data_IF_999566387456
#
_entry.id   IF_999566387456
#
_cell.length_a   1.000
_cell.length_b   1.000
_cell.length_c   1.000
_cell.angle_alpha   90.00
_cell.angle_beta   90.00
_cell.angle_gamma   90.00
#
_symmetry.space_group_name_H-M   'P 1'
#
loop_
_entity.id
_entity.type
_entity.pdbx_description
1 polymer ?
#
# COMPACT_ATOMS: atom_id res chain seq x y z
N UNK A 1 18.82 -4.12 15.16
CA UNK A 1 17.77 -3.77 15.50
C UNK A 1 16.86 -5.38 15.76
N UNK A 2 17.36 -6.19 15.71
CA UNK A 2 16.68 -7.34 15.53
C UNK A 2 16.42 -8.26 17.11
N UNK A 3 16.50 -7.65 18.03
CA UNK A 3 15.65 -7.70 19.26
C UNK A 3 14.47 -7.51 19.88
N UNK A 4 13.59 -8.53 19.40
CA UNK A 4 12.21 -8.62 20.11
C UNK A 4 10.98 -9.62 19.68
N UNK A 5 11.60 -10.62 20.00
CA UNK A 5 10.63 -11.93 19.71
C UNK A 5 10.31 -12.84 21.16
N UNK A 6 10.06 -12.04 21.90
CA UNK A 6 9.74 -12.64 23.85
C UNK A 6 8.53 -13.19 23.23
N UNK A 7 8.23 -14.76 23.14
CA UNK A 7 7.72 -15.78 24.07
C UNK A 7 6.32 -15.68 24.69
N UNK A 8 5.20 -16.01 23.98
CA UNK A 8 3.99 -16.02 24.10
C UNK A 8 3.97 -17.74 24.25
N UNK A 9 4.07 -18.29 25.02
CA UNK A 9 3.88 -19.59 25.08
C UNK A 9 2.07 -19.88 25.60
N UNK A 10 1.23 -20.28 24.48
CA UNK A 10 0.02 -20.43 25.38
C UNK A 10 -0.16 -21.73 24.03
N UNK A 11 -0.47 -22.89 24.93
CA UNK A 11 -0.80 -24.26 24.41
C UNK A 11 -2.39 -24.03 23.94
N UNK A 12 -2.76 -24.34 22.53
CA UNK A 12 -3.92 -25.02 22.78
C UNK A 12 -3.99 -25.58 21.18
N UNK A 13 -4.47 -26.71 21.39
CA UNK A 13 -4.48 -27.80 20.24
C UNK A 13 -5.71 -27.23 19.71
N UNK A 14 -6.24 -26.95 18.90
CA UNK A 14 -7.31 -27.08 17.96
C UNK A 14 -7.04 -26.19 16.36
N UNK A 15 -6.99 -27.01 15.36
CA UNK A 15 -6.71 -26.05 13.59
C UNK A 15 -7.72 -26.78 13.11
N UNK A 16 -8.73 -25.27 13.03
CA UNK A 16 -10.19 -25.48 12.26
C UNK A 16 -9.54 -26.55 10.87
N UNK A 17 -9.66 -27.22 10.37
CA UNK A 17 -9.56 -27.47 8.62
C UNK A 17 -9.95 -26.00 7.90
N UNK A 18 -9.02 -25.05 6.98
CA UNK A 18 -9.35 -24.46 6.21
C UNK A 18 -9.20 -24.96 5.06
N UNK A 19 -10.55 -24.91 4.32
CA UNK A 19 -10.87 -25.60 2.78
C UNK A 19 -9.67 -26.20 2.00
N UNK A 20 -10.29 -27.67 1.96
CA UNK A 20 -9.26 -28.33 1.00
C UNK A 20 -8.07 -28.14 0.28
N UNK A 21 -7.00 -28.22 0.92
CA UNK A 21 -5.17 -28.23 0.35
C UNK A 21 -4.78 -27.14 0.79
N UNK A 22 -5.44 -26.02 2.22
CA UNK A 22 -4.44 -25.43 2.92
C UNK A 22 -4.27 -23.97 1.29
N UNK A 23 -5.05 -23.72 0.38
CA UNK A 23 -5.10 -22.80 -0.03
C UNK A 23 -5.70 -21.31 0.09
N UNK A 24 -5.70 -20.16 0.04
CA UNK A 24 -6.47 -19.10 0.59
C UNK A 24 -6.43 -18.52 -0.85
N UNK A 25 -8.14 -17.53 -1.06
CA UNK A 25 -8.27 -17.15 -1.70
C UNK A 25 -7.98 -15.31 -1.32
N UNK A 26 -7.38 -14.49 -1.80
CA UNK A 26 -6.94 -13.85 -0.55
C UNK A 26 -7.28 -12.18 -2.18
N UNK A 27 -7.10 -11.10 -1.80
CA UNK A 27 -7.28 -9.61 -2.57
C UNK A 27 -6.58 -8.44 -1.58
N UNK A 28 -5.26 -8.13 -2.32
CA UNK A 28 -4.74 -6.95 -2.13
C UNK A 28 -5.31 -6.16 -2.78
N UNK A 29 -5.54 -4.96 -1.88
CA UNK A 29 -5.81 -3.29 -2.37
C UNK A 29 -4.76 -2.48 -2.73
N UNK A 30 -4.64 -2.06 -3.68
CA UNK A 30 -3.38 -0.78 -3.74
C UNK A 30 -4.36 0.22 -4.17
N UNK A 31 -3.59 1.09 -4.77
CA UNK A 31 -4.01 2.99 -5.78
C UNK A 31 -3.89 2.36 -6.83
N UNK A 32 -4.92 3.11 -7.74
CA UNK A 32 -5.49 3.35 -8.85
C UNK A 32 -4.35 3.56 -9.77
N UNK A 33 -3.72 2.70 -10.44
CA UNK A 33 -2.65 2.65 -11.34
C UNK A 33 -1.50 1.72 -11.18
N UNK A 34 -1.60 1.13 -9.63
CA UNK A 34 -0.53 0.22 -9.10
C UNK A 34 -0.90 -1.39 -9.72
N UNK A 35 -1.76 -1.87 -9.80
CA UNK A 35 -2.79 -2.51 -10.20
C UNK A 35 -1.84 -4.23 -10.91
N UNK A 36 -1.16 -3.46 -12.30
CA UNK A 36 0.04 -3.93 -12.67
C UNK A 36 1.42 -3.97 -11.68
N UNK A 37 2.05 -3.35 -11.04
CA UNK A 37 3.18 -3.41 -10.32
C UNK A 37 3.19 -4.20 -8.86
N UNK A 38 1.68 -4.30 -8.87
CA UNK A 38 0.86 -4.67 -7.11
C UNK A 38 1.37 -5.91 -7.89
N UNK A 39 0.26 -6.30 -9.28
CA UNK A 39 0.38 -8.33 -9.87
C UNK A 39 1.36 -9.06 -10.08
N UNK A 40 2.63 -8.10 -10.41
CA UNK A 40 4.22 -8.67 -10.74
C UNK A 40 4.57 -8.65 -9.19
N UNK A 41 4.46 -7.73 -8.21
CA UNK A 41 5.11 -8.60 -6.60
C UNK A 41 4.48 -9.72 -6.68
N UNK A 42 3.14 -9.96 -6.72
CA UNK A 42 2.36 -11.21 -6.09
C UNK A 42 2.70 -12.09 -7.07
N UNK A 43 2.93 -12.16 -8.16
CA UNK A 43 3.76 -13.43 -8.68
C UNK A 43 5.05 -13.55 -8.65
N UNK A 44 5.99 -12.74 -8.29
CA UNK A 44 7.32 -13.16 -7.86
C UNK A 44 7.70 -13.21 -6.33
N UNK A 45 6.63 -13.23 -5.71
CA UNK A 45 6.07 -13.75 -4.51
C UNK A 45 5.70 -15.17 -4.33
N UNK A 46 5.17 -16.10 -5.47
CA UNK A 46 4.75 -17.48 -6.18
C UNK A 46 3.24 -17.13 -5.87
N UNK A 47 2.47 -16.18 -5.97
CA UNK A 47 0.86 -16.49 -6.29
C UNK A 47 0.57 -17.04 -7.36
N UNK A 48 -0.17 -18.04 -7.31
CA UNK A 48 -1.15 -18.58 -7.80
C UNK A 48 -2.42 -17.46 -8.63
N UNK A 49 -3.41 -17.92 -9.60
CA UNK A 49 -4.20 -17.26 -9.99
C UNK A 49 -4.39 -15.80 -9.56
N UNK A 50 -3.25 -14.75 -10.21
CA UNK A 50 -3.18 -13.34 -10.04
C UNK A 50 -4.28 -12.47 -11.04
N UNK A 51 -4.83 -12.15 -10.99
CA UNK A 51 -6.52 -11.28 -11.48
C UNK A 51 -6.44 -9.87 -10.74
N UNK A 52 -6.44 -8.71 -11.72
CA UNK A 52 -6.24 -7.38 -11.69
C UNK A 52 -7.43 -6.90 -12.14
N UNK A 53 -8.06 -6.23 -10.55
CA UNK A 53 -9.00 -5.93 -10.37
C UNK A 53 -9.21 -4.35 -10.67
N UNK A 54 -9.92 -3.54 -10.32
CA UNK A 54 -9.81 -1.87 -9.84
C UNK A 54 -9.40 -2.00 -8.14
N UNK A 55 -8.62 -0.83 -8.35
CA UNK A 55 -7.63 -1.06 -7.20
C UNK A 55 -7.43 -1.92 -6.09
N UNK A 56 -7.37 -3.10 -7.08
CA UNK A 56 -6.86 -4.57 -6.18
C UNK A 56 -6.52 -5.39 -7.03
N UNK A 57 -6.18 -6.46 -6.50
CA UNK A 57 -5.63 -7.57 -7.17
C UNK A 57 -5.81 -8.77 -6.41
N UNK A 58 -6.58 -9.91 -7.40
CA UNK A 58 -7.10 -11.19 -6.40
C UNK A 58 -5.99 -12.18 -6.69
N UNK A 59 -5.93 -13.18 -6.07
CA UNK A 59 -4.34 -14.13 -5.83
C UNK A 59 -5.07 -15.26 -5.11
N UNK A 60 -4.23 -16.66 -5.20
CA UNK A 60 -3.89 -17.59 -4.31
C UNK A 60 -2.82 -17.96 -3.50
N UNK A 61 -2.73 -18.67 -2.54
CA UNK A 61 -1.50 -19.05 -2.03
C UNK A 61 -1.71 -19.34 -0.43
N UNK A 62 -0.45 -20.33 0.39
CA UNK A 62 -1.28 -20.80 1.38
C UNK A 62 -0.76 -19.77 2.33
N UNK A 63 -0.15 -20.13 3.47
CA UNK A 63 -0.48 -19.24 4.70
C UNK A 63 0.97 -18.73 4.68
N UNK A 64 2.02 -19.53 4.47
CA UNK A 64 3.08 -18.97 3.80
C UNK A 64 3.51 -17.50 2.85
N UNK A 65 2.69 -18.01 1.54
CA UNK A 65 2.14 -16.70 1.18
C UNK A 65 1.52 -15.19 1.75
N UNK A 66 0.29 -16.02 2.01
CA UNK A 66 -0.35 -14.60 3.10
C UNK A 66 0.73 -14.22 4.42
N UNK A 67 1.76 -14.63 4.68
CA UNK A 67 2.62 -13.73 5.69
C UNK A 67 3.53 -12.93 5.18
N UNK A 68 4.00 -13.80 3.98
CA UNK A 68 5.00 -13.12 2.68
C UNK A 68 4.33 -11.48 2.28
N UNK A 69 3.23 -12.10 1.53
CA UNK A 69 2.66 -10.45 1.12
C UNK A 69 2.69 -9.87 2.32
N UNK A 70 1.97 -10.22 3.48
CA UNK A 70 1.91 -8.76 4.39
C UNK A 70 3.30 -8.24 4.47
N UNK A 71 4.10 -8.77 4.48
CA UNK A 71 5.71 -8.22 5.22
C UNK A 71 6.48 -8.00 4.04
N UNK A 72 6.33 -8.28 2.64
CA UNK A 72 7.13 -7.84 1.18
C UNK A 72 6.31 -7.23 0.42
N UNK A 73 4.93 -6.79 0.03
CA UNK A 73 4.10 -6.27 -0.94
C UNK A 73 4.79 -4.72 -0.82
N UNK A 74 5.58 -4.16 -1.53
CA UNK A 74 5.66 -2.71 -1.46
C UNK A 74 4.50 -1.70 -2.13
N UNK A 75 3.78 -2.50 -2.67
CA UNK A 75 2.24 -1.29 -3.47
C UNK A 75 0.93 -1.45 -2.65
N UNK A 76 0.97 -2.59 -1.91
CA UNK A 76 -0.19 -3.15 -1.57
C UNK A 76 -0.54 -2.06 0.08
N UNK A 77 -2.06 -1.71 -0.14
CA UNK A 77 -2.64 -0.96 1.23
C UNK A 77 -2.84 -2.07 2.07
N UNK A 78 -3.35 -3.23 1.76
CA UNK A 78 -4.38 -4.11 2.58
C UNK A 78 -4.33 -5.58 2.05
N UNK A 79 -4.41 -6.57 2.74
CA UNK A 79 -4.65 -8.36 2.25
C UNK A 79 -5.68 -8.62 2.85
N UNK A 80 -6.55 -9.08 2.14
CA UNK A 80 -7.80 -9.90 2.27
C UNK A 80 -8.00 -11.53 2.83
N UNK A 81 -8.63 -11.83 3.57
CA UNK A 81 -8.77 -13.30 3.49
C UNK A 81 -10.02 -13.35 2.76
N UNK A 82 -10.25 -13.99 1.33
CA UNK A 82 -11.61 -14.39 1.31
C UNK A 82 -12.19 -15.36 2.74
N UNK A 83 -13.46 -15.08 3.24
CA UNK A 83 -13.68 -16.57 3.83
C UNK A 83 -15.06 -16.82 3.39
N UNK A 84 -15.51 -15.76 2.95
CA UNK A 84 -17.35 -16.08 2.08
C UNK A 84 -17.61 -15.23 1.22
N UNK A 85 -18.23 -15.44 0.25
CA UNK A 85 -18.73 -14.70 -0.68
C UNK A 85 -20.36 -15.60 -1.22
N UNK A 86 -21.42 -15.08 -1.00
CA UNK A 86 -22.53 -15.77 -1.76
C UNK A 86 -23.54 -14.29 -2.50
N UNK A 87 -24.11 -15.07 -3.07
CA UNK A 87 -24.94 -13.98 -4.11
C UNK A 87 -26.24 -14.02 -3.32
N UNK A 88 -26.96 -12.81 -2.73
CA UNK A 88 -27.96 -12.58 -2.41
C UNK A 88 -29.12 -12.06 -3.25
N UNK A 89 -30.02 -13.19 -3.61
CA UNK A 89 -31.14 -13.19 -4.80
C UNK A 89 -32.04 -12.27 -4.31
N UNK A 90 -31.91 -10.93 -4.77
CA UNK A 90 -33.24 -9.80 -4.49
C UNK A 90 -33.90 -9.66 -5.11
N UNK A 91 -35.22 -10.80 -5.03
CA UNK A 91 -36.41 -10.83 -5.84
C UNK A 91 -36.63 -9.49 -6.46
N UNK A 92 -37.02 -8.55 -7.13
CA UNK A 92 -37.58 -7.17 -7.35
C UNK A 92 -39.19 -7.25 -6.77
N UNK A 93 -39.58 -6.40 -6.33
CA UNK A 93 -40.70 -6.30 -5.95
C UNK A 93 -41.83 -6.62 -7.09
N UNK A 94 -42.18 -7.75 -6.94
CA UNK A 94 -43.26 -8.35 -7.89
C UNK A 94 -44.09 -9.07 -6.99
N UNK A 95 -45.00 -8.24 -6.09
CA UNK A 95 -46.47 -9.29 -5.24
C UNK A 95 -45.29 -9.49 -4.06
N UNK A 96 -45.61 -8.34 -3.07
CA UNK A 96 -45.58 -8.62 -1.45
C UNK A 96 -44.93 -9.29 -0.80
N UNK A 97 -44.67 -10.83 -1.34
CA UNK A 97 -43.71 -11.59 -0.26
C UNK A 97 -42.46 -11.63 -0.12
N UNK A 98 -41.41 -11.36 -0.68
CA UNK A 98 -39.90 -11.18 -0.59
C UNK A 98 -39.16 -11.24 0.62
N UNK A 99 -38.65 -11.29 1.06
CA UNK A 99 -37.72 -11.31 1.92
C UNK A 99 -36.75 -9.80 1.69
N UNK A 100 -36.90 -9.30 3.06
CA UNK A 100 -35.85 -8.20 2.50
C UNK A 100 -34.01 -8.13 2.43
N UNK A 101 -33.56 -7.38 1.69
CA UNK A 101 -32.10 -7.56 1.18
C UNK A 101 -31.55 -7.40 2.93
N UNK A 102 -31.83 -6.62 3.26
CA UNK A 102 -31.02 -6.61 5.12
C UNK A 102 -31.46 -8.29 5.92
N UNK A 103 -32.37 -8.00 5.69
CA UNK A 103 -33.06 -9.96 6.45
C UNK A 103 -31.90 -11.19 5.62
N UNK A 104 -31.98 -10.82 4.58
CA UNK A 104 -31.24 -12.32 3.61
C UNK A 104 -29.41 -11.90 3.86
N UNK A 105 -29.15 -10.59 4.35
CA UNK A 105 -27.68 -10.32 4.55
C UNK A 105 -27.89 -10.92 5.89
N UNK A 106 -28.63 -10.94 6.69
CA UNK A 106 -28.00 -11.03 8.03
C UNK A 106 -28.00 -12.60 8.40
N UNK A 107 -29.46 -13.49 7.94
CA UNK A 107 -29.58 -15.07 7.58
C UNK A 107 -27.95 -15.32 6.67
N UNK A 108 -27.73 -14.98 5.86
CA UNK A 108 -26.39 -15.28 5.41
C UNK A 108 -25.17 -15.51 6.56
N UNK A 109 -25.40 -13.93 6.99
CA UNK A 109 -24.20 -13.84 8.12
C UNK A 109 -24.20 -14.14 9.64
N UNK A 110 -25.00 -14.97 9.62
CA UNK A 110 -25.32 -15.57 10.69
C UNK A 110 -25.52 -17.07 10.63
N UNK A 111 -25.89 -17.34 9.56
CA UNK A 111 -25.48 -18.93 8.93
C UNK A 111 -23.82 -19.21 8.93
N UNK A 112 -22.71 -18.31 8.87
CA UNK A 112 -21.58 -19.07 9.05
C UNK A 112 -21.17 -19.09 10.19
N UNK A 113 -20.15 -20.08 10.29
CA UNK A 113 -19.64 -20.68 11.68
C UNK A 113 -18.24 -19.75 12.06
N UNK A 114 -18.63 -18.38 13.08
CA UNK A 114 -17.94 -17.78 13.26
C UNK A 114 -16.78 -18.17 14.31
N UNK A 115 -17.19 -19.91 14.87
CA UNK A 115 -16.38 -19.84 15.34
C UNK A 115 -14.55 -20.41 15.28
N UNK A 116 -14.95 -20.61 13.71
CA UNK A 116 -13.37 -20.61 13.07
C UNK A 116 -12.85 -19.58 13.19
N UNK A 117 -12.97 -18.37 13.63
CA UNK A 117 -12.44 -17.07 13.21
C UNK A 117 -11.93 -16.35 14.65
N UNK A 118 -13.06 -16.55 15.63
CA UNK A 118 -12.81 -16.05 16.84
C UNK A 118 -13.66 -16.99 18.14
N UNK A 119 -13.33 -16.25 19.23
CA UNK A 119 -13.84 -16.90 20.90
C UNK A 119 -14.81 -16.10 21.02
N UNK A 120 -15.70 -15.87 21.97
CA UNK A 120 -16.80 -15.58 22.78
C UNK A 120 -15.31 -14.13 23.76
N UNK A 121 -14.38 -14.66 23.72
CA UNK A 121 -13.06 -13.61 24.16
C UNK A 121 -12.51 -12.57 23.20
N UNK A 122 -12.56 -12.66 21.75
CA UNK A 122 -12.57 -11.95 20.89
C UNK A 122 -13.20 -10.78 20.50
N UNK A 123 -12.18 -9.33 20.47
CA UNK A 123 -12.58 -8.36 19.65
C UNK A 123 -12.24 -8.32 18.31
N UNK A 124 -13.69 -7.56 17.96
CA UNK A 124 -14.12 -7.17 16.62
C UNK A 124 -14.30 -6.13 16.28
N UNK A 125 -14.18 -5.55 15.19
CA UNK A 125 -14.70 -4.57 14.09
C UNK A 125 -15.03 -4.65 12.55
N UNK A 126 -16.02 -4.06 12.15
CA UNK A 126 -16.22 -4.54 10.39
C UNK A 126 -16.02 -3.45 9.83
N UNK A 127 -15.73 -3.04 8.79
CA UNK A 127 -15.41 -1.98 7.76
C UNK A 127 -16.47 -2.85 6.31
N UNK A 128 -17.50 -1.92 6.03
CA UNK A 128 -18.47 -1.92 5.09
C UNK A 128 -18.08 -1.26 3.94
N UNK A 129 -17.58 -1.97 2.76
CA UNK A 129 -17.67 -1.32 1.36
C UNK A 129 -19.10 -1.27 0.59
N UNK A 130 -20.06 -0.44 0.51
CA UNK A 130 -20.83 -0.82 -0.28
C UNK A 130 -20.47 -0.14 -1.83
N UNK A 131 -21.42 -0.78 -2.68
CA UNK A 131 -21.78 -0.27 -4.31
C UNK A 131 -22.71 -1.02 -4.72
N UNK A 132 -24.02 -0.99 -4.34
CA UNK A 132 -25.43 -1.00 -4.29
C UNK A 132 -26.47 -0.15 -4.51
N UNK A 133 -27.02 -0.19 -5.05
CA UNK A 133 -28.68 0.76 -5.26
C UNK A 133 -29.60 -0.13 -4.25
N UNK A 134 -29.67 -1.40 -3.95
CA UNK A 134 -29.80 -2.09 -2.97
C UNK A 134 -29.49 -1.63 -1.34
N UNK A 135 -28.32 -1.69 -1.54
CA UNK A 135 -27.36 -1.36 0.15
C UNK A 135 -27.22 0.01 -0.21
N UNK A 136 -27.27 0.99 0.21
CA UNK A 136 -27.14 2.31 0.02
C UNK A 136 -26.25 2.85 0.71
N UNK A 137 -26.43 2.53 2.62
CA UNK A 137 -25.80 3.13 4.03
C UNK A 137 -25.05 1.67 4.11
N UNK A 138 -23.67 1.82 3.70
CA UNK A 138 -22.33 1.05 4.80
C UNK A 138 -22.41 1.23 6.09
N UNK A 139 -22.95 2.09 7.25
CA UNK A 139 -22.95 1.76 8.49
C UNK A 139 -24.18 1.26 8.90
N UNK A 140 -25.21 0.99 8.53
CA UNK A 140 -26.31 0.10 8.47
C UNK A 140 -26.05 -1.35 8.02
N UNK A 141 -24.89 -1.38 7.05
CA UNK A 141 -24.60 -3.15 6.50
C UNK A 141 -23.87 -3.28 7.71
N UNK A 142 -22.34 -2.38 8.45
CA UNK A 142 -21.67 -2.50 9.01
C UNK A 142 -22.89 -3.31 10.67
N UNK A 143 -24.01 -2.43 11.21
CA UNK A 143 -24.89 -2.84 12.41
C UNK A 143 -25.22 -4.13 11.88
N UNK A 144 -26.20 -4.37 11.06
CA UNK A 144 -26.49 -5.74 10.65
C UNK A 144 -26.09 -6.54 10.51
N UNK A 145 -24.30 -7.26 10.18
CA UNK A 145 -23.24 -7.83 10.07
C UNK A 145 -23.28 -8.18 11.88
N UNK A 146 -22.88 -6.85 12.52
CA UNK A 146 -22.62 -7.29 13.46
C UNK A 146 -23.87 -7.62 14.75
N UNK A 147 -25.09 -7.35 14.52
CA UNK A 147 -26.47 -8.07 14.97
C UNK A 147 -26.18 -9.86 14.66
N UNK A 148 -26.07 -9.75 13.57
CA UNK A 148 -26.10 -11.41 13.00
C UNK A 148 -24.61 -12.16 13.63
N UNK A 149 -23.40 -11.62 13.53
CA UNK A 149 -22.43 -11.90 14.36
C UNK A 149 -22.82 -12.42 16.13
N UNK A 150 -23.70 -11.19 16.70
CA UNK A 150 -23.66 -11.07 17.99
C UNK A 150 -25.00 -12.41 18.56
N UNK A 151 -25.64 -12.46 17.85
CA UNK A 151 -26.96 -13.74 17.74
C UNK A 151 -25.88 -14.68 17.91
N UNK A 152 -25.23 -15.14 16.52
CA UNK A 152 -24.75 -16.66 16.35
C UNK A 152 -23.78 -17.04 17.92
N UNK A 153 -23.37 -16.15 18.19
CA UNK A 153 -22.50 -15.94 19.74
C UNK A 153 -23.72 -16.62 20.83
N UNK A 154 -25.06 -15.86 20.99
CA UNK A 154 -26.39 -15.66 21.62
C UNK A 154 -27.05 -17.12 21.89
N UNK A 155 -26.91 -17.40 20.43
CA UNK A 155 -27.66 -19.27 20.45
C UNK A 155 -27.09 -20.10 20.43
N UNK A 156 -25.52 -20.03 20.07
CA UNK A 156 -24.43 -21.34 20.55
C UNK A 156 -24.00 -21.47 21.88
N UNK A 157 -23.80 -20.36 22.85
CA UNK A 157 -22.99 -20.20 24.39
C UNK A 157 -24.35 -21.04 24.88
N UNK A 158 -24.54 -22.34 25.15
CA UNK A 158 -25.13 -23.27 26.21
C UNK A 158 -24.50 -24.43 26.39
N UNK A 159 -23.52 -25.05 26.75
CA UNK A 159 -22.40 -25.66 27.46
C UNK A 159 -23.74 -26.62 28.22
N UNK A 160 -25.03 -25.58 28.60
CA UNK A 160 -25.18 -26.42 30.32
C UNK A 160 -27.03 -26.12 29.37
N UNK A 161 -27.40 -25.77 28.32
CA UNK A 161 -28.78 -25.80 27.84
C UNK A 161 -29.34 -24.55 28.46
N UNK A 162 -29.18 -23.46 28.95
CA UNK A 162 -29.96 -22.12 29.30
C UNK A 162 -29.45 -21.58 28.23
N UNK A 163 -30.40 -20.36 27.62
CA UNK A 163 -30.31 -19.38 26.77
C UNK A 163 -29.79 -18.36 27.57
N UNK A 164 -28.83 -17.35 27.39
CA UNK A 164 -29.01 -15.78 27.34
C UNK A 164 -27.90 -15.40 28.85
N UNK A 165 -26.99 -16.23 28.70
CA UNK A 165 -26.07 -16.01 29.72
C UNK A 165 -24.84 -16.13 29.36
N UNK A 166 -24.60 -16.24 27.67
CA UNK A 166 -23.22 -16.48 27.30
C UNK A 166 -22.32 -15.35 27.07
N UNK A 167 -21.08 -15.14 27.36
CA UNK A 167 -20.30 -14.66 26.55
C UNK A 167 -20.16 -15.01 24.90
N UNK A 168 -19.95 -13.40 25.02
CA UNK A 168 -20.49 -13.23 23.61
C UNK A 168 -18.96 -11.81 22.95
N UNK A 169 -18.77 -12.00 21.38
CA UNK A 169 -17.51 -11.16 21.25
C UNK A 169 -17.88 -9.67 21.51
N UNK A 170 -16.77 -8.80 21.82
CA UNK A 170 -16.79 -7.61 21.94
C UNK A 170 -16.22 -6.50 20.82
N UNK A 171 -17.05 -5.78 20.68
CA UNK A 171 -16.89 -4.39 19.44
C UNK A 171 -15.82 -4.10 19.82
N UNK A 172 -14.52 -3.34 19.08
CA UNK A 172 -13.10 -2.87 19.13
C UNK A 172 -13.31 -2.13 17.98
N UNK A 173 -13.31 -0.77 17.72
CA UNK A 173 -13.39 0.11 16.68
C UNK A 173 -11.63 0.36 16.73
N UNK A 174 -11.28 0.73 17.40
CA UNK A 174 -9.46 1.29 17.50
C UNK A 174 -8.78 0.40 17.38
N UNK A 175 -8.87 -1.25 17.82
CA UNK A 175 -7.48 -2.23 17.84
C UNK A 175 -8.57 -3.31 18.31
N UNK A 176 -8.85 -3.98 16.68
CA UNK A 176 -9.95 -4.88 17.51
C UNK A 176 -9.06 -6.19 17.16
N UNK A 177 -8.99 -7.17 17.52
CA UNK A 177 -8.17 -8.61 17.49
C UNK A 177 -8.94 -9.30 15.91
N UNK A 178 -9.68 -9.12 15.49
CA UNK A 178 -10.42 -9.47 14.11
C UNK A 178 -11.31 -8.39 13.58
N UNK A 179 -10.14 -8.22 12.18
CA UNK A 179 -11.03 -6.47 11.36
C UNK A 179 -11.89 -7.66 10.57
N UNK A 180 -13.53 -7.56 10.06
CA UNK A 180 -14.10 -8.56 9.18
C UNK A 180 -14.38 -7.21 8.06
N UNK A 181 -13.78 -7.48 6.89
CA UNK A 181 -14.31 -6.40 5.56
C UNK A 181 -15.61 -7.13 4.89
N UNK A 182 -16.51 -6.16 4.68
CA UNK A 182 -17.71 -6.75 4.16
C UNK A 182 -17.82 -5.74 2.68
N UNK A 183 -17.93 -6.64 1.60
CA UNK A 183 -18.19 -6.11 0.66
C UNK A 183 -19.49 -6.64 -0.15
N UNK A 184 -20.49 -5.35 -0.55
CA UNK A 184 -21.41 -5.44 -1.19
C UNK A 184 -21.82 -4.38 -2.53
N UNK A 185 -21.76 -5.62 -3.66
CA UNK A 185 -21.85 -4.64 -5.18
C UNK A 185 -22.74 -5.93 -5.79
N UNK A 186 -23.47 -4.64 -6.61
CA UNK A 186 -24.86 -5.18 -7.31
C UNK A 186 -23.71 -6.12 -8.84
N UNK A 187 -24.65 -7.25 -8.96
CA UNK A 187 -24.11 -8.19 -10.05
C UNK A 187 -25.05 -8.37 -10.96
N UNK A 188 -24.83 -7.56 -12.39
CA UNK A 188 -25.77 -8.39 -13.58
C UNK A 188 -26.10 -9.80 -13.43
N UNK A 189 -27.75 -9.91 -13.15
CA UNK A 189 -28.44 -11.54 -13.63
C UNK A 189 -28.72 -11.52 -14.67
N UNK A 190 -27.90 -11.85 -15.36
CA UNK A 190 -28.59 -12.42 -16.91
C UNK A 190 -29.71 -11.21 -17.70
N UNK A 191 -30.73 -11.34 -18.74
CA UNK A 191 -31.45 -10.36 -19.49
C UNK A 191 -32.47 -9.97 -18.28
N UNK A 192 -32.75 -10.34 -16.96
CA UNK A 192 -33.92 -9.80 -16.49
C UNK A 192 -33.71 -10.17 -14.77
N UNK A 193 -32.60 -9.93 -14.14
CA UNK A 193 -32.33 -9.89 -12.82
C UNK A 193 -31.09 -8.90 -12.22
N UNK A 194 -31.18 -8.43 -11.13
CA UNK A 194 -30.44 -7.84 -10.14
C UNK A 194 -29.84 -9.18 -9.14
N UNK A 195 -28.62 -9.61 -8.98
CA UNK A 195 -28.35 -9.78 -7.86
C UNK A 195 -27.90 -9.16 -6.64
N UNK A 196 -27.08 -8.90 -5.85
CA UNK A 196 -26.40 -8.54 -4.52
C UNK A 196 -25.31 -9.53 -4.37
N UNK A 197 -24.17 -9.10 -4.61
CA UNK A 197 -22.60 -10.04 -4.57
C UNK A 197 -22.40 -9.72 -2.82
N UNK A 198 -22.35 -10.53 -2.27
CA UNK A 198 -21.51 -10.27 -0.19
C UNK A 198 -20.84 -11.10 -0.48
N UNK A 199 -19.39 -10.52 -0.45
CA UNK A 199 -18.19 -11.10 0.37
C UNK A 199 -17.71 -10.75 1.39
N UNK A 200 -17.55 -11.48 2.27
CA UNK A 200 -16.61 -11.38 3.28
C UNK A 200 -15.17 -12.36 3.50
N UNK A 201 -14.58 -11.14 4.09
CA UNK A 201 -13.68 -11.30 4.43
C UNK A 201 -12.56 -10.68 5.62
N UNK A 202 -11.64 -11.56 6.31
CA UNK A 202 -10.58 -10.83 7.19
C UNK A 202 -9.44 -9.76 6.65
N UNK A 203 -9.17 -8.81 7.28
CA UNK A 203 -8.03 -8.10 7.04
C UNK A 203 -7.27 -8.61 7.82
N UNK A 204 -6.14 -9.24 6.90
CA UNK A 204 -4.77 -9.46 7.51
C UNK A 204 -3.64 -8.53 8.08
N UNK A 205 -3.96 -7.37 7.59
CA UNK A 205 -2.73 -6.30 7.37
C UNK A 205 -3.26 -5.33 9.05
N UNK A 206 -3.94 -5.39 9.35
CA UNK A 206 -4.43 -4.19 10.48
C UNK A 206 -4.66 -2.92 10.00
N UNK A 207 -3.29 -2.09 10.85
CA UNK A 207 -3.01 -1.04 10.05
C UNK A 207 -2.56 -1.00 8.29
N UNK A 208 -3.13 -0.08 7.46
CA UNK A 208 -2.85 -0.25 6.68
C UNK A 208 -1.53 0.23 6.06
N UNK A 209 -0.82 -0.87 5.12
CA UNK A 209 0.45 -1.29 4.83
C UNK A 209 1.47 -0.15 4.28
N UNK A 210 1.24 0.83 3.65
CA UNK A 210 1.73 1.98 3.50
C UNK A 210 2.44 2.69 4.82
N UNK A 211 1.62 2.53 6.11
CA UNK A 211 2.51 2.70 7.14
C UNK A 211 3.27 1.73 7.60
N UNK A 212 4.59 1.82 6.96
CA UNK A 212 5.97 1.22 7.52
C UNK A 212 6.36 0.76 9.02
N UNK A 213 6.32 1.97 9.47
CA UNK A 213 6.88 2.30 10.74
C UNK A 213 8.12 2.68 11.03
N UNK A 214 8.68 2.99 10.24
CA UNK A 214 9.92 3.85 9.60
C UNK A 214 10.02 5.57 9.97
N UNK A 215 8.45 5.77 9.67
CA UNK A 215 7.90 7.54 9.46
C UNK A 215 7.81 8.41 10.90
N UNK A 216 8.77 8.19 11.81
CA UNK A 216 8.77 9.25 13.10
C UNK A 216 8.66 10.50 12.92
N UNK A 217 8.81 11.03 12.12
CA UNK A 217 8.75 13.07 12.22
C UNK A 217 8.14 12.93 10.33
N UNK A 218 7.39 14.03 10.11
CA UNK A 218 6.64 14.36 8.63
C UNK A 218 6.66 15.83 8.82
N UNK A 219 6.74 16.35 7.67
CA UNK A 219 6.45 17.46 6.77
C UNK A 219 5.41 17.67 6.59
N UNK A 220 4.58 18.94 6.29
CA UNK A 220 3.69 19.19 5.77
C UNK A 220 2.84 18.17 4.98
N UNK A 221 1.88 17.80 4.61
CA UNK A 221 1.25 16.58 3.17
C UNK A 221 2.59 15.54 2.26
N UNK A 222 3.27 14.53 3.51
CA UNK A 222 4.01 13.72 2.63
C UNK A 222 3.50 12.51 1.60
N UNK A 223 4.04 12.34 0.64
CA UNK A 223 3.80 11.39 -0.47
C UNK A 223 3.57 10.19 0.21
N UNK A 224 2.75 9.25 0.33
CA UNK A 224 2.43 7.94 0.41
C UNK A 224 3.26 6.45 0.29
N UNK A 225 4.08 6.42 1.20
CA UNK A 225 5.32 5.08 1.09
C UNK A 225 4.75 4.35 0.49
N UNK A 226 3.66 3.53 -0.50
CA UNK A 226 3.16 2.64 -1.46
C UNK A 226 3.42 3.18 -2.63
N UNK A 227 2.86 4.52 -2.08
CA UNK A 227 2.92 4.89 -3.76
C UNK A 227 3.88 5.71 -4.09
N UNK A 228 5.05 6.05 -3.00
CA UNK A 228 6.72 6.56 -3.50
C UNK A 228 7.34 5.08 -3.82
N UNK A 229 6.96 3.68 -3.67
CA UNK A 229 7.32 2.57 -4.05
C UNK A 229 6.77 2.17 -5.36
N UNK A 230 5.81 2.39 -5.33
CA UNK A 230 4.87 2.51 -6.65
C UNK A 230 5.48 2.91 -7.64
N UNK A 231 5.77 4.24 -7.61
CA UNK A 231 6.63 5.25 -8.85
C UNK A 231 8.26 4.58 -9.25
N UNK A 232 8.46 4.17 -8.09
CA UNK A 232 9.90 3.57 -7.86
C UNK A 232 10.05 2.48 -9.06
N UNK A 233 9.14 1.45 -8.68
CA UNK A 233 9.07 0.08 -9.51
C UNK A 233 8.29 0.58 -10.77
N UNK A 234 7.41 1.11 -10.77
CA UNK A 234 7.13 2.16 -12.72
C UNK A 234 8.13 2.30 -13.32
N UNK A 235 8.90 3.00 -12.35
CA UNK A 235 9.88 3.98 -13.38
C UNK A 235 11.62 2.58 -13.34
N UNK A 236 11.28 1.57 -13.31
CA UNK A 236 12.28 0.39 -13.51
C UNK A 236 13.27 0.55 -12.40
N UNK A 237 13.15 1.29 -10.99
CA UNK A 237 14.28 1.49 -10.32
C UNK A 237 14.40 -0.36 -9.28
N UNK A 238 15.72 -1.06 -9.24
CA UNK A 238 16.36 -1.86 -8.81
C UNK A 238 17.45 -1.50 -7.72
N UNK A 239 17.53 -0.33 -7.63
CA UNK A 239 19.42 -0.35 -7.48
C UNK A 239 20.03 -0.15 -8.37
N UNK A 240 19.90 0.20 -9.73
CA UNK A 240 21.17 -0.72 -10.68
C UNK A 240 21.83 0.82 -11.16
N UNK A 241 21.43 1.98 -10.26
CA UNK A 241 22.31 3.31 -10.57
C UNK A 241 22.29 4.44 -9.26
N UNK A 242 22.72 5.24 -9.33
CA UNK A 242 22.61 6.26 -8.04
C UNK A 242 20.99 6.82 -8.72
N UNK A 243 20.31 7.53 -7.32
CA UNK A 243 19.03 7.81 -7.53
C UNK A 243 18.66 9.46 -6.79
N UNK A 244 18.23 10.06 -7.34
CA UNK A 244 18.31 11.54 -6.90
C UNK A 244 16.82 11.86 -6.79
N UNK A 245 16.63 12.30 -5.31
CA UNK A 245 15.28 13.03 -5.11
C UNK A 245 15.77 14.87 -4.97
N UNK A 246 15.70 15.52 -5.60
CA UNK A 246 16.12 17.28 -4.96
C UNK A 246 15.48 18.04 -4.08
N UNK A 247 13.94 17.15 -4.26
CA UNK A 247 12.47 17.92 -3.43
C UNK A 247 12.28 17.17 -2.44
N UNK A 248 13.05 16.35 -1.45
CA UNK A 248 12.70 14.75 -0.90
C UNK A 248 11.78 15.00 0.83
N UNK A 249 11.12 16.64 0.81
CA UNK A 249 10.37 16.86 1.93
C UNK A 249 11.25 15.52 2.95
N UNK A 250 10.20 15.46 3.64
CA UNK A 250 10.74 13.78 5.02
C UNK A 250 11.29 12.58 4.62
N UNK A 251 11.95 12.56 3.18
CA UNK A 251 12.61 11.46 3.00
C UNK A 251 12.11 10.24 2.55
N UNK A 252 10.64 10.29 2.32
CA UNK A 252 10.01 9.18 1.64
C UNK A 252 10.55 8.26 0.31
N UNK A 253 10.31 9.36 -0.79
CA UNK A 253 11.43 8.45 -1.92
C UNK A 253 12.48 7.97 -2.23
N UNK A 254 13.60 8.92 -1.36
CA UNK A 254 14.93 7.91 -0.95
C UNK A 254 15.25 6.90 -0.21
N UNK A 255 13.82 6.85 0.99
CA UNK A 255 13.89 5.45 1.93
C UNK A 255 13.57 4.34 1.17
N UNK A 256 12.26 4.95 0.61
CA UNK A 256 11.47 3.67 -0.48
C UNK A 256 12.42 2.96 -1.54
N UNK A 257 13.19 4.30 -2.33
CA UNK A 257 14.33 3.66 -3.16
C UNK A 257 15.52 2.88 -2.25
N UNK A 258 15.92 2.81 -1.29
CA UNK A 258 16.90 2.35 -0.45
C UNK A 258 16.13 0.80 0.13
N UNK A 259 15.16 0.66 0.52
CA UNK A 259 14.47 -0.38 0.36
C UNK A 259 14.28 -1.28 -0.47
N UNK A 260 13.94 -0.91 -1.57
CA UNK A 260 14.40 -1.62 -3.02
C UNK A 260 15.35 -1.72 -3.47
N UNK A 261 16.21 -1.14 -3.27
CA UNK A 261 17.85 -1.50 -3.79
C UNK A 261 18.44 -2.34 -3.08
N UNK A 262 18.23 -2.70 -1.68
CA UNK A 262 18.55 -3.93 -0.83
C UNK A 262 17.55 -4.82 -0.83
N UNK A 263 16.34 -4.88 -1.35
CA UNK A 263 15.89 -5.52 -1.71
C UNK A 263 15.22 -6.15 0.20
N UNK A 264 15.04 -4.77 1.00
CA UNK A 264 14.40 -5.26 3.08
C UNK A 264 13.09 -4.90 2.65
N UNK A 265 12.70 -5.98 3.21
CA UNK A 265 11.08 -6.07 3.15
C UNK A 265 10.13 -4.76 4.01
N UNK A 266 9.85 -4.35 3.41
CA UNK A 266 8.80 -2.78 4.09
C UNK A 266 7.96 -2.66 5.46
N UNK A 267 7.70 -4.04 5.07
CA UNK A 267 6.97 -4.54 6.89
C UNK A 267 7.27 -4.74 8.08
N UNK A 268 9.38 -4.90 7.70
CA UNK A 268 10.11 -5.29 9.17
C UNK A 268 9.69 -4.19 10.14
N UNK A 269 9.33 -3.12 9.36
CA UNK A 269 9.32 -1.80 10.66
C UNK A 269 7.95 -1.54 11.46
N UNK A 270 7.27 -1.96 11.15
CA UNK A 270 5.90 -2.82 11.68
C UNK A 270 5.95 -3.12 13.15
N UNK A 271 5.06 -2.53 14.18
CA UNK A 271 4.88 -3.69 15.29
C UNK A 271 4.05 -4.82 15.18
N UNK A 272 2.78 -5.03 14.37
CA UNK A 272 2.02 -5.87 14.23
C UNK A 272 1.68 -5.69 13.20
N UNK A 273 1.05 -7.30 12.74
CA UNK A 273 0.00 -7.39 11.49
C UNK A 273 -1.52 -8.37 12.16
N UNK A 274 -2.55 -7.78 11.87
CA UNK A 274 -3.68 -8.40 12.27
C UNK A 274 -3.97 -10.38 12.68
N UNK A 275 -3.05 -10.49 11.00
CA UNK A 275 -2.75 -12.01 11.27
C UNK A 275 -2.19 -12.46 12.47
N UNK A 276 -1.76 -12.03 13.23
CA UNK A 276 -0.76 -12.81 14.29
C UNK A 276 -2.01 -12.61 15.95
N UNK A 277 -2.60 -11.91 15.72
CA UNK A 277 -4.19 -12.36 16.75
C UNK A 277 -5.35 -13.30 16.33
N UNK A 278 -4.98 -14.18 14.89
CA UNK A 278 -5.83 -15.19 14.30
C UNK A 278 -5.63 -16.76 14.79
N UNK A 279 -6.87 -17.24 15.27
CA UNK A 279 -7.03 -18.43 16.26
C UNK A 279 -5.68 -19.55 15.65
N UNK A 280 -5.41 -18.96 13.84
CA UNK A 280 -5.15 -20.11 13.07
C UNK A 280 -3.27 -19.97 12.75
N UNK A 281 -3.18 -18.81 13.64
CA UNK A 281 -1.94 -18.07 13.62
C UNK A 281 -0.52 -18.72 14.20
N UNK A 282 0.47 -19.22 12.99
CA UNK A 282 1.44 -20.04 13.13
C UNK A 282 2.84 -19.08 13.42
N UNK A 283 3.24 -19.28 14.74
CA UNK A 283 4.57 -18.61 14.86
C UNK A 283 5.60 -18.55 14.83
N UNK A 284 5.78 -19.92 14.45
CA UNK A 284 7.11 -21.03 13.93
C UNK A 284 6.94 -20.14 12.60
N UNK A 285 6.05 -20.27 11.69
CA UNK A 285 6.47 -20.32 10.09
C UNK A 285 6.58 -18.91 9.88
N UNK A 286 5.57 -17.91 10.86
CA UNK A 286 6.22 -16.38 11.08
C UNK A 286 7.49 -15.88 11.37
N UNK A 287 8.09 -16.64 12.34
CA UNK A 287 9.69 -16.39 12.89
C UNK A 287 10.34 -16.39 11.87
N UNK A 288 10.43 -17.93 10.85
CA UNK A 288 11.22 -18.37 9.93
C UNK A 288 11.25 -16.93 9.00
N UNK A 289 9.55 -16.64 8.22
CA UNK A 289 8.90 -15.44 7.44
C UNK A 289 10.03 -14.26 7.69
N UNK A 290 9.97 -14.29 9.23
CA UNK A 290 10.30 -12.32 9.66
C UNK A 290 11.62 -12.25 9.77
N UNK A 291 12.59 -13.15 10.09
CA UNK A 291 13.87 -13.34 10.02
C UNK A 291 14.52 -13.71 9.08
N UNK A 292 14.05 -14.51 7.88
CA UNK A 292 14.57 -14.87 6.53
C UNK A 292 15.30 -13.44 5.68
N UNK A 293 16.63 -13.04 5.82
CA UNK A 293 17.32 -12.06 5.39
C UNK A 293 17.95 -12.24 4.13
N UNK A 294 17.86 -13.48 3.34
CA UNK A 294 18.02 -14.32 2.51
C UNK A 294 18.55 -13.93 1.31
N UNK A 295 17.37 -12.80 1.05
CA UNK A 295 17.09 -12.14 -0.23
C UNK A 295 17.72 -10.97 -0.18
N UNK A 296 18.03 -10.25 0.98
CA UNK A 296 18.73 -8.73 1.21
C UNK A 296 19.89 -8.76 -0.10
N UNK A 297 20.18 -7.09 -0.39
CA UNK A 297 21.25 -7.59 -1.74
C UNK A 297 22.22 -6.13 -0.80
N UNK A 298 23.43 -6.18 -1.42
CA UNK A 298 24.83 -5.06 -1.23
C UNK A 298 23.67 -4.17 -2.51
N UNK A 299 24.10 -3.27 -1.65
CA UNK A 299 23.42 -1.48 -2.48
C UNK A 299 24.81 -0.86 -2.38
N UNK A 300 25.73 -0.69 -4.43
CA UNK A 300 27.08 -0.07 -4.39
C UNK A 300 26.98 1.14 -4.29
N UNK A 301 25.66 1.69 -5.16
CA UNK A 301 25.49 3.40 -5.26
C UNK A 301 24.78 4.34 -4.31
N UNK A 302 24.34 4.93 -4.57
CA UNK A 302 24.22 6.18 -3.72
C UNK A 302 23.00 6.86 -4.02
N UNK A 303 22.16 7.21 -3.24
CA UNK A 303 20.47 7.77 -2.79
C UNK A 303 20.88 9.06 -2.42
N UNK A 304 20.52 10.38 -3.44
CA UNK A 304 20.98 11.57 -3.01
C UNK A 304 19.21 12.37 -2.49
N UNK A 305 19.12 12.91 -1.25
CA UNK A 305 18.01 13.45 -1.19
C UNK A 305 18.25 14.74 -0.97
N UNK A 306 17.86 16.05 -1.56
CA UNK A 306 17.88 17.01 -1.31
C UNK A 306 16.00 18.11 -0.68
N UNK A 307 16.63 19.19 -0.08
CA UNK A 307 15.60 20.14 0.37
C UNK A 307 16.11 21.39 0.34
N UNK A 308 14.92 22.18 0.14
CA UNK A 308 15.52 23.63 0.52
C UNK A 308 15.31 24.18 1.71
N UNK A 309 14.43 23.10 2.62
CA UNK A 309 13.94 23.40 3.38
C UNK A 309 14.98 22.79 4.93
N UNK A 310 15.50 22.82 5.72
CA UNK A 310 16.50 22.75 6.59
C UNK A 310 15.39 21.32 7.54
N UNK A 311 14.18 22.21 7.74
CA UNK A 311 13.22 21.68 8.71
C UNK A 311 13.12 20.12 7.90
N UNK A 312 12.46 20.03 6.93
CA UNK A 312 12.22 18.85 5.83
C UNK A 312 13.66 17.79 5.84
N UNK A 313 14.65 18.51 5.62
CA UNK A 313 16.30 17.60 6.01
C UNK A 313 16.18 17.10 7.47
N UNK A 314 15.70 17.87 8.17
CA UNK A 314 15.66 17.07 9.70
C UNK A 314 14.49 16.12 9.92
N UNK A 315 13.62 15.86 9.49
CA UNK A 315 12.68 15.20 9.36
C UNK A 315 13.35 13.93 8.62
N UNK A 316 13.67 14.26 7.31
CA UNK A 316 14.07 13.20 6.63
C UNK A 316 15.26 12.45 7.45
N UNK A 317 16.08 13.09 7.94
CA UNK A 317 17.04 12.32 8.82
C UNK A 317 16.58 11.29 9.99
N UNK A 318 15.79 11.89 10.57
CA UNK A 318 15.16 11.19 12.06
C UNK A 318 14.89 10.27 10.93
N UNK A 319 13.80 10.16 9.94
CA UNK A 319 13.27 8.58 9.13
C UNK A 319 14.42 7.50 8.54
N UNK A 320 15.21 8.30 8.09
CA UNK A 320 16.19 7.48 7.41
C UNK A 320 16.96 6.60 8.09
N UNK A 321 16.99 7.42 9.53
CA UNK A 321 17.86 6.48 10.98
C UNK A 321 17.00 5.22 11.25
N UNK A 322 15.55 5.51 11.65
CA UNK A 322 14.57 4.84 11.71
C UNK A 322 14.15 3.86 10.70
N UNK A 323 14.85 4.30 9.49
CA UNK A 323 14.56 2.95 8.58
C UNK A 323 16.00 2.25 8.58
N UNK A 324 16.73 2.98 9.04
CA UNK A 324 18.38 2.01 9.14
C UNK A 324 19.05 1.91 7.94
N UNK A 325 18.68 2.44 6.95
CA UNK A 325 19.30 2.74 5.92
C UNK A 325 20.52 4.30 5.44
N UNK A 326 21.32 4.50 6.38
CA UNK A 326 21.77 5.93 6.94
C UNK A 326 22.74 6.16 5.74
N UNK A 327 23.74 4.54 5.26
CA UNK A 327 24.41 4.16 5.00
C UNK A 327 24.46 4.43 3.05
N UNK A 328 22.98 4.50 3.01
CA UNK A 328 23.38 4.10 1.69
C UNK A 328 22.69 5.72 0.98
N UNK A 329 21.95 6.40 2.32
CA UNK A 329 21.46 7.79 1.75
C UNK A 329 22.50 8.68 2.23
N UNK A 330 22.35 10.11 0.84
CA UNK A 330 22.93 11.55 1.33
C UNK A 330 22.38 12.28 1.92
N UNK A 331 22.09 13.08 2.70
CA UNK A 331 20.94 14.33 2.92
C UNK A 331 21.58 15.67 2.64
N UNK A 332 21.09 16.78 2.04
CA UNK A 332 21.71 17.70 1.82
C UNK A 332 20.05 18.71 1.89
N UNK A 333 20.91 19.97 2.61
CA UNK A 333 19.73 20.85 2.39
C UNK A 333 20.17 21.60 1.52
N UNK A 334 19.99 21.74 0.11
CA UNK A 334 20.26 23.02 -0.95
C UNK A 334 19.01 22.98 -1.86
N UNK A 335 19.14 23.32 -2.45
CA UNK A 335 18.21 24.10 -3.69
C UNK A 335 18.30 22.98 -5.32
N UNK A 336 17.75 22.73 -5.44
CA UNK A 336 17.40 21.86 -7.07
C UNK A 336 18.62 22.42 -8.05
N UNK A 337 17.77 24.40 -7.71
CA UNK A 337 19.26 24.90 -9.21
C UNK A 337 20.03 25.25 -8.75
N UNK A 338 20.55 24.85 -7.48
CA UNK A 338 21.63 24.97 -6.70
C UNK A 338 23.02 23.97 -6.87
N UNK A 339 22.51 22.63 -7.19
CA UNK A 339 22.92 21.33 -7.29
C UNK A 339 23.85 21.24 -8.31
N UNK A 340 25.61 21.78 -7.88
CA UNK A 340 26.63 21.74 -8.80
C UNK A 340 27.03 20.50 -8.84
N UNK A 341 27.07 19.53 -7.89
CA UNK A 341 28.01 18.02 -7.91
C UNK A 341 27.20 17.82 -6.45
N UNK A 342 26.60 16.51 -6.95
CA UNK A 342 26.23 15.74 -5.22
C UNK A 342 27.37 14.66 -4.82
N UNK A 343 28.24 14.40 -5.36
CA UNK A 343 29.21 13.50 -5.16
C UNK A 343 30.85 14.34 -4.65
N UNK A 344 30.91 15.34 -4.62
CA UNK A 344 31.66 16.08 -3.85
C UNK A 344 31.64 16.94 -2.99
N UNK A 345 32.63 16.71 -2.04
CA UNK A 345 32.72 17.86 -0.95
C UNK A 345 32.61 19.51 -1.17
N UNK A 346 31.97 20.15 -0.35
CA UNK A 346 31.25 21.73 -1.10
C UNK A 346 32.10 22.32 -1.98
N UNK A 347 33.45 22.00 -1.87
CA UNK A 347 34.42 22.79 -2.70
C UNK A 347 35.09 22.24 -3.45
N UNK A 348 35.00 20.53 -3.87
CA UNK A 348 35.75 19.64 -4.72
C UNK A 348 34.68 20.09 -6.43
N UNK A 349 35.56 20.19 -7.43
CA UNK A 349 34.90 20.00 -8.47
C UNK A 349 34.82 19.06 -9.41
N UNK A 350 33.45 18.93 -9.88
CA UNK A 350 33.33 17.33 -10.60
C UNK A 350 33.94 17.04 -11.48
N UNK A 351 34.97 15.90 -10.99
CA UNK A 351 35.83 15.07 -11.73
C UNK A 351 34.62 14.53 -12.92
N UNK A 352 34.51 14.76 -13.81
CA UNK A 352 34.01 14.13 -14.93
C UNK A 352 33.05 12.88 -14.96
N UNK A 353 32.44 12.80 -13.53
CA UNK A 353 31.10 11.73 -13.69
C UNK A 353 29.99 12.40 -14.10
N UNK A 354 29.74 12.01 -15.47
CA UNK A 354 28.68 12.22 -16.03
C UNK A 354 27.56 11.44 -15.14
N UNK A 355 26.08 12.11 -15.29
CA UNK A 355 25.35 11.19 -14.39
C UNK A 355 24.52 10.13 -15.13
N UNK A 356 25.77 9.75 -16.25
CA UNK A 356 24.89 9.08 -16.86
C UNK A 356 24.50 7.42 -16.40
N UNK A 357 22.89 7.72 -16.88
CA UNK A 357 21.90 6.30 -16.34
C UNK A 357 21.28 6.97 -14.90
N UNK A 358 21.94 7.65 -14.55
CA UNK A 358 20.98 7.98 -12.91
C UNK A 358 19.52 8.37 -12.85
N UNK A 359 18.79 7.67 -12.31
CA UNK A 359 17.48 8.16 -11.99
C UNK A 359 17.12 9.67 -10.94
N UNK A 360 16.39 10.16 -11.83
CA UNK A 360 15.87 11.39 -10.93
C UNK A 360 14.35 11.59 -10.41
N UNK A 361 13.85 11.42 -9.56
CA UNK A 361 12.26 11.68 -9.61
C UNK A 361 11.71 12.72 -8.38
N UNK A 362 11.04 13.49 -8.37
CA UNK A 362 10.50 14.32 -7.57
C UNK A 362 8.85 14.31 -7.55
N UNK A 363 9.08 14.56 -6.56
CA UNK A 363 7.23 15.23 -5.98
C UNK A 363 7.33 16.90 -5.66
N UNK A 364 7.14 17.48 -6.80
CA UNK A 364 7.62 19.09 -6.04
C UNK A 364 6.05 19.38 -5.39
N UNK A 365 6.03 20.43 -4.91
CA UNK A 365 4.75 21.31 -4.21
C UNK A 365 3.79 21.16 -5.13
N UNK A 366 2.58 20.89 -5.34
CA UNK A 366 1.39 20.94 -6.25
C UNK A 366 -0.23 21.10 -5.55
N UNK A 367 -0.77 21.73 -6.15
CA UNK A 367 -2.27 21.74 -5.02
C UNK A 367 -2.07 23.29 -4.46
N UNK A 368 -2.85 23.59 -3.06
CA UNK A 368 -3.08 24.72 -2.31
C UNK A 368 -1.57 25.28 -1.88
N UNK A 369 -0.68 24.31 -2.01
CA UNK A 369 0.49 24.48 -1.49
C UNK A 369 1.86 25.60 -1.86
N UNK A 370 1.18 26.40 -2.53
CA UNK A 370 1.89 28.30 -3.23
C UNK A 370 1.14 28.80 -3.02
N UNK A 371 1.13 29.91 -2.93
CA UNK A 371 0.35 30.88 -2.76
C UNK A 371 -0.31 32.02 -3.78
N UNK A 372 0.29 31.16 -5.07
CA UNK A 372 -0.30 31.83 -6.43
C UNK A 372 -0.08 30.79 -7.38
N UNK A 373 -0.84 30.69 -8.44
CA UNK A 373 -0.13 30.05 -9.92
C UNK A 373 0.80 30.48 -10.81
N UNK A 374 1.33 31.52 -10.32
CA UNK A 374 2.56 32.05 -11.01
C UNK A 374 3.70 31.52 -10.73
N UNK A 375 3.88 31.53 -8.97
CA UNK A 375 4.95 30.94 -8.23
C UNK A 375 4.74 29.76 -8.71
N UNK A 376 3.69 28.71 -9.01
CA UNK A 376 3.80 27.46 -9.44
C UNK A 376 4.50 27.33 -11.11
N UNK A 377 4.16 28.09 -11.64
CA UNK A 377 4.79 28.21 -13.03
C UNK A 377 6.30 28.16 -13.20
N UNK A 378 6.57 29.64 -12.33
CA UNK A 378 8.13 30.01 -12.21
C UNK A 378 9.09 28.51 -11.49
N UNK A 379 8.45 28.18 -10.37
CA UNK A 379 8.97 27.26 -9.84
C UNK A 379 8.93 25.88 -10.87
N UNK A 380 8.38 25.34 -11.57
CA UNK A 380 8.19 24.02 -12.59
C UNK A 380 9.04 24.54 -13.66
N UNK A 381 8.83 25.82 -14.04
CA UNK A 381 9.86 26.25 -14.93
C UNK A 381 11.48 26.18 -14.45
N UNK A 382 12.06 26.32 -13.05
CA UNK A 382 13.62 26.17 -12.29
C UNK A 382 13.71 24.91 -12.89
N UNK A 383 12.86 24.59 -12.24
CA UNK A 383 12.80 22.55 -12.51
C UNK A 383 13.56 22.00 -13.57
N UNK A 384 12.61 22.60 -15.03
CA UNK A 384 12.86 22.19 -16.01
C UNK A 384 14.23 22.61 -16.70
N UNK A 385 14.61 24.24 -15.48
CA UNK A 385 16.17 24.20 -16.29
C UNK A 385 16.94 23.37 -15.46
N UNK A 386 16.96 23.20 -14.25
CA UNK A 386 18.01 22.36 -13.71
C UNK A 386 17.82 20.98 -14.09
N UNK A 387 16.78 20.85 -14.34
CA UNK A 387 16.67 19.04 -14.95
C UNK A 387 17.90 19.13 -16.82
N UNK A 388 18.05 20.56 -17.13
CA UNK A 388 18.24 20.33 -18.51
C UNK A 388 20.17 20.50 -18.27
N UNK A 389 20.38 21.38 -17.45
CA UNK A 389 21.47 22.10 -16.86
C UNK A 389 22.73 20.92 -15.93
N UNK A 390 21.92 20.44 -14.80
CA UNK A 390 22.33 19.54 -13.86
C UNK A 390 22.07 18.00 -14.12
N UNK A 391 21.20 17.46 -14.55
CA UNK A 391 20.90 16.53 -14.76
C UNK A 391 20.83 16.15 -16.05
N UNK A 392 21.86 16.40 -16.61
CA UNK A 392 22.11 15.88 -18.49
C UNK A 392 22.76 14.62 -18.49
N UNK A 393 21.88 13.99 -19.03
CA UNK A 393 22.19 11.78 -19.19
C UNK A 393 21.51 11.25 -18.18
N UNK A 394 20.65 11.89 -17.18
CA UNK A 394 19.77 10.94 -16.40
C UNK A 394 18.39 10.71 -17.26
N UNK A 395 17.56 10.18 -16.43
CA UNK A 395 16.47 9.87 -16.88
C UNK A 395 15.53 10.79 -15.53
N UNK A 396 14.43 11.51 -15.75
CA UNK A 396 13.92 11.79 -14.80
C UNK A 396 12.30 11.61 -14.77
N UNK A 397 11.32 11.43 -13.28
CA UNK A 397 10.15 11.20 -13.22
C UNK A 397 9.35 12.31 -12.50
N UNK A 398 8.90 12.84 -12.94
CA UNK A 398 7.80 14.10 -12.13
C UNK A 398 6.45 13.71 -11.94
N UNK A 399 5.91 13.79 -10.47
CA UNK A 399 4.12 13.59 -10.39
C UNK A 399 3.55 15.04 -9.60
N UNK A 400 3.03 15.14 -10.49
CA UNK A 400 1.63 16.53 -9.88
C UNK A 400 0.63 16.06 -10.79
N UNK A 401 -0.32 16.80 -9.72
CA UNK A 401 -1.85 17.16 -10.24
C UNK A 401 -2.14 18.10 -11.12
N UNK A 402 -0.86 19.23 -10.95
CA UNK A 402 -1.26 20.61 -11.82
C UNK A 402 -0.70 20.45 -13.26
N UNK A 403 -1.68 19.91 -14.37
CA UNK A 403 -1.87 19.99 -15.72
C UNK A 403 -0.68 21.13 -16.41
N UNK A 404 -0.93 22.21 -15.67
CA UNK A 404 -0.21 24.14 -16.66
C UNK A 404 0.62 24.03 -16.06
N UNK A 405 0.94 23.86 -14.48
CA UNK A 405 2.37 23.48 -14.45
C UNK A 405 3.24 22.87 -15.15
N UNK A 406 3.15 21.55 -15.33
CA UNK A 406 3.82 20.69 -15.89
C UNK A 406 4.38 20.95 -17.45
N UNK A 407 3.63 21.80 -17.88
CA UNK A 407 4.02 22.55 -19.26
C UNK A 407 4.82 23.22 -18.79
N UNK A 408 4.86 23.95 -17.87
CA UNK A 408 6.21 24.82 -17.52
C UNK A 408 7.43 24.57 -17.75
N UNK A 409 7.69 23.28 -17.24
CA UNK A 409 8.73 22.02 -17.22
C UNK A 409 9.92 22.41 -18.78
N UNK A 410 9.30 22.71 -20.11
CA UNK A 410 9.66 22.97 -21.08
C UNK A 410 10.09 21.89 -21.50
N UNK A 411 10.43 20.80 -21.12
CA UNK A 411 10.54 19.09 -21.75
C UNK A 411 9.30 18.44 -23.01
N UNK A 412 9.66 17.31 -23.07
CA UNK A 412 8.81 16.79 -23.79
C UNK A 412 9.05 15.74 -23.23
N UNK A 413 7.58 14.97 -22.61
CA UNK A 413 8.00 13.43 -21.50
C UNK A 413 8.06 12.32 -22.45
N UNK A 414 8.70 11.80 -22.59
CA UNK A 414 8.76 10.21 -23.37
C UNK A 414 7.74 9.23 -22.72
N UNK A 415 6.98 9.56 -21.67
CA UNK A 415 6.12 8.34 -21.45
C UNK A 415 5.12 9.43 -19.93
N UNK A 416 4.13 9.54 -20.09
CA UNK A 416 2.93 9.48 -19.03
C UNK A 416 1.99 8.57 -18.44
N UNK A 417 1.91 8.70 -17.30
CA UNK A 417 1.30 7.99 -16.41
C UNK A 417 0.21 8.61 -15.56
N UNK A 418 -1.07 8.43 -15.48
CA UNK A 418 -1.68 8.44 -14.39
C UNK A 418 -1.86 7.57 -13.00
N UNK A 419 -1.26 8.55 -11.68
CA UNK A 419 -1.93 7.69 -10.37
C UNK A 419 -2.29 8.56 -9.64
N UNK A 420 -2.85 8.13 -9.12
CA UNK A 420 -3.68 8.99 -7.40
C UNK A 420 -3.03 9.05 -6.12
N UNK A 421 -3.00 10.32 -5.92
CA UNK A 421 -1.99 10.77 -4.57
C UNK A 421 -2.98 11.09 -4.15
N UNK A 422 -3.74 10.31 -3.08
CA UNK A 422 -4.68 11.06 -1.87
C UNK A 422 -6.03 10.73 -2.79
N UNK A 423 -6.56 12.01 -3.17
CA UNK A 423 -7.51 11.72 -3.65
C UNK A 423 -7.40 12.50 -5.45
N UNK A 424 -5.98 13.28 -5.41
CA UNK A 424 -5.54 13.79 -6.22
C UNK A 424 -4.90 13.28 -7.55
N UNK A 425 -5.98 13.34 -8.94
CA UNK A 425 -5.12 12.56 -9.99
C UNK A 425 -4.28 12.99 -10.55
N UNK A 426 -3.19 12.65 -10.46
CA UNK A 426 -1.64 13.19 -11.10
C UNK A 426 -1.12 12.44 -12.57
N UNK A 427 -0.64 13.27 -12.92
CA UNK A 427 0.28 12.92 -13.93
C UNK A 427 1.64 12.43 -13.67
N UNK A 428 2.16 11.14 -13.81
CA UNK A 428 3.61 10.94 -14.01
C UNK A 428 4.30 10.59 -14.99
N UNK A 429 4.91 11.32 -15.36
CA UNK A 429 5.76 11.70 -16.53
C UNK A 429 7.14 11.09 -16.60
N UNK A 430 8.07 10.63 -17.29
CA UNK A 430 9.20 10.21 -17.80
C UNK A 430 9.61 11.66 -18.81
N UNK A 431 11.25 11.75 -18.55
CA UNK A 431 12.10 12.88 -19.06
C UNK A 431 12.94 12.55 -19.56
N UNK A 432 13.66 11.95 -20.58
CA UNK A 432 14.98 11.81 -21.12
C UNK A 432 15.82 12.74 -20.85
N UNK A 433 16.67 13.01 -19.95
CA UNK A 433 17.51 14.19 -20.10
C UNK A 433 19.08 13.88 -21.09
N UNK A 434 19.09 14.18 -22.54
CA UNK A 434 19.94 14.25 -23.01
C UNK A 434 21.79 15.35 -22.66
N UNK A 435 22.46 14.84 -22.89
CA UNK A 435 24.02 15.70 -23.41
C UNK A 435 24.28 16.40 -24.38
N UNK A 436 23.78 17.81 -24.75
CA UNK A 436 23.67 18.06 -26.05
C UNK A 436 22.72 18.17 -26.41
N UNK A 437 22.93 19.07 -27.66
CA UNK A 437 21.31 19.45 -28.32
C UNK A 437 20.78 18.20 -29.40
N UNK A 438 19.83 17.95 -29.21
CA UNK A 438 19.13 16.67 -29.81
C UNK A 438 19.58 15.99 -30.81
N UNK A 439 19.77 17.26 -32.17
CA UNK A 439 19.80 17.20 -33.46
C UNK A 439 21.66 16.24 -33.80
N UNK A 440 22.24 16.19 -32.86
CA UNK A 440 23.31 15.66 -32.76
C UNK A 440 23.55 14.02 -33.17
N UNK A 441 22.72 13.27 -32.60
CA UNK A 441 22.65 12.10 -32.69
C UNK A 441 21.92 11.39 -33.43
N UNK A 442 21.75 11.98 -34.60
CA UNK A 442 20.58 11.20 -35.73
C UNK A 442 21.55 10.79 -36.98
N UNK A 443 23.05 11.15 -36.59
CA UNK A 443 24.29 11.25 -37.51
C UNK A 443 25.02 10.24 -37.47
N UNK A 444 25.01 8.92 -36.22
CA UNK A 444 26.03 7.56 -36.38
C UNK A 444 25.26 6.38 -36.98
#
# INVERSE_FOLDING_TARGET
>A
MRARLHIWKKSCTFVPEMKEGGVYTMLAKTFKGLEPVLAQELIELGANDVQMGRRAVSFKGDKALLYRANLCLRTASRILVKVSGERLEVRGKVNGDGAKPEDLLYEYVKGMDWSQYMTADTTFAIDATVYSETFRNSRFVTYRVKDAIADYWRERVTGDGLPGTGKRPSVSVSNPDLLINVHIADEAVGCKGYGVKCTISLDSSGESLHKRGYRVATTEAPINEALAAGMLLLAGWKGQSDFYDPMCGSGTLPIEAALIARNIAPGIFRKEFAFEKWLDFDAELWSDIYNDDSQEREFTHKIYGSDASFYAIQQAQKNVKAAGVQKDIVLRQIRMEEIKSLNGSINEPMVNDQMVNALVMINPPYGERLASNKDMEELYGKIGSALKHQFAGATAWIISSNEAAMKCIGLKPSKKLRLLNGELDCQFNKYELFQGKRNERVKE
#
